data_IF_780231195356
#
_entry.id   IF_780231195356
#
_cell.length_a   1.000
_cell.length_b   1.000
_cell.length_c   1.000
_cell.angle_alpha   90.00
_cell.angle_beta   90.00
_cell.angle_gamma   90.00
#
_symmetry.space_group_name_H-M   'P 1'
#
loop_
_entity.id
_entity.type
_entity.pdbx_description
1 polymer ?
#
# COMPACT_ATOMS: atom_id res chain seq x y z
N UNK A 1 -33.47 -11.61 -0.64
CA UNK A 1 -31.81 -10.98 -0.63
C UNK A 1 -31.17 -11.91 -0.16
N UNK A 2 -30.52 -12.82 -0.41
CA UNK A 2 -29.72 -13.86 0.05
C UNK A 2 -27.93 -12.88 0.71
N UNK A 3 -28.21 -12.55 1.75
CA UNK A 3 -27.14 -12.56 2.74
C UNK A 3 -25.87 -13.11 2.69
N UNK A 4 -24.94 -13.27 1.59
CA UNK A 4 -23.75 -13.88 1.44
C UNK A 4 -22.69 -13.26 2.33
N UNK A 5 -22.80 -14.81 3.31
CA UNK A 5 -21.91 -14.43 4.50
C UNK A 5 -20.68 -14.50 4.41
N UNK A 6 -19.77 -13.32 4.82
CA UNK A 6 -18.48 -12.77 4.33
C UNK A 6 -17.72 -13.79 5.39
N UNK A 7 -16.42 -14.49 4.79
CA UNK A 7 -15.52 -15.32 5.88
C UNK A 7 -14.27 -13.79 5.94
N UNK A 8 -14.18 -13.78 7.03
CA UNK A 8 -12.82 -12.83 7.45
C UNK A 8 -11.37 -13.11 7.05
N UNK A 9 -11.43 -14.41 6.61
CA UNK A 9 -10.47 -15.10 6.20
C UNK A 9 -10.15 -14.87 4.93
N UNK A 10 -10.93 -14.75 3.82
CA UNK A 10 -10.86 -14.31 2.77
C UNK A 10 -11.01 -12.87 1.63
N UNK A 11 -11.03 -11.64 3.16
CA UNK A 11 -10.90 -10.55 2.93
C UNK A 11 -9.71 -10.22 2.74
N UNK A 12 -9.98 -9.33 1.12
CA UNK A 12 -8.47 -8.83 0.09
C UNK A 12 -9.02 -7.43 0.07
N UNK A 13 -7.92 -6.62 -0.17
CA UNK A 13 -7.81 -5.46 -0.74
C UNK A 13 -8.66 -5.06 -2.06
N UNK A 14 -9.61 -4.23 -2.00
CA UNK A 14 -10.73 -3.88 -3.02
C UNK A 14 -9.64 -2.86 -4.03
N UNK A 15 -8.89 -1.93 -3.61
CA UNK A 15 -7.98 -1.04 -4.41
C UNK A 15 -6.28 -1.25 -4.06
N UNK A 16 -5.78 -0.33 -5.02
CA UNK A 16 -4.18 -0.37 -4.79
C UNK A 16 -4.34 0.81 -3.50
N UNK A 17 -5.11 1.38 -3.03
CA UNK A 17 -4.64 2.53 -2.01
C UNK A 17 -4.90 1.38 -0.53
N UNK A 18 -5.50 0.49 -0.32
CA UNK A 18 -5.74 -1.31 0.86
C UNK A 18 -4.72 -1.41 0.45
N UNK A 19 -3.76 -2.08 -0.58
CA UNK A 19 -2.77 -2.34 -0.77
C UNK A 19 -1.78 -2.33 -0.30
N UNK A 20 -1.56 -0.36 -0.32
CA UNK A 20 -0.11 0.08 0.09
C UNK A 20 -0.73 0.39 1.76
N UNK A 21 -1.70 0.38 2.46
CA UNK A 21 -1.79 0.09 3.80
C UNK A 21 -1.69 -0.87 4.31
N UNK A 22 -1.92 -2.06 3.53
CA UNK A 22 -1.36 -3.58 4.10
C UNK A 22 -0.26 -3.54 4.32
N UNK A 23 0.62 -3.45 3.01
CA UNK A 23 2.04 -4.22 2.59
C UNK A 23 2.77 -2.97 3.66
N UNK A 24 2.53 -1.43 3.77
CA UNK A 24 3.14 -0.60 5.08
C UNK A 24 2.70 -1.17 6.71
N UNK A 25 1.69 -2.09 6.54
CA UNK A 25 1.49 -2.32 7.97
C UNK A 25 2.59 -3.78 7.97
N UNK A 26 2.24 -4.61 6.91
CA UNK A 26 3.39 -5.79 7.14
C UNK A 26 5.09 -5.38 7.34
N UNK A 27 4.93 -4.39 6.37
CA UNK A 27 6.48 -3.44 6.88
C UNK A 27 7.01 -3.42 8.48
N UNK A 28 5.80 -2.78 8.67
CA UNK A 28 5.75 -2.11 9.75
C UNK A 28 6.65 -1.01 9.85
N UNK A 29 6.15 0.10 8.93
CA UNK A 29 6.95 1.61 8.45
C UNK A 29 5.50 2.30 9.07
N UNK A 30 5.83 3.51 9.42
CA UNK A 30 4.97 4.79 9.04
C UNK A 30 4.94 4.98 8.00
N UNK A 31 3.93 5.75 8.01
CA UNK A 31 3.58 6.45 6.61
C UNK A 31 4.65 7.58 5.76
N UNK A 32 5.41 8.04 7.00
CA UNK A 32 6.63 9.13 7.05
C UNK A 32 7.86 8.04 6.33
N UNK A 33 7.95 7.09 7.32
CA UNK A 33 9.03 5.85 6.61
C UNK A 33 8.70 5.46 5.15
N UNK A 34 7.56 5.10 4.77
CA UNK A 34 7.40 4.45 3.82
C UNK A 34 7.40 5.09 2.50
N UNK A 35 7.10 6.64 2.85
CA UNK A 35 7.12 7.07 2.02
C UNK A 35 8.70 8.21 1.41
N UNK A 36 9.04 7.89 2.44
CA UNK A 36 10.98 8.10 2.50
C UNK A 36 11.74 6.91 1.46
N UNK A 37 10.75 5.30 2.24
CA UNK A 37 11.73 4.53 1.18
C UNK A 37 11.34 3.89 0.12
N UNK A 38 10.19 4.62 -0.59
CA UNK A 38 9.59 4.97 -1.94
C UNK A 38 10.23 5.68 -2.80
N UNK A 39 10.72 7.11 -2.35
CA UNK A 39 11.23 7.93 -2.76
C UNK A 39 10.04 9.05 -3.03
N UNK A 40 8.71 9.22 -2.13
CA UNK A 40 8.57 9.99 -2.38
C UNK A 40 8.14 11.37 -1.07
N UNK A 41 7.43 12.27 -0.91
CA UNK A 41 6.86 13.25 0.23
C UNK A 41 6.13 12.30 0.99
N UNK A 42 6.14 12.35 2.35
CA UNK A 42 4.94 12.03 3.42
C UNK A 42 4.00 12.92 2.90
N UNK A 43 4.00 13.75 3.13
CA UNK A 43 2.69 14.95 2.81
C UNK A 43 1.85 13.78 1.14
N UNK A 44 2.17 13.89 0.19
CA UNK A 44 1.81 13.34 -1.23
C UNK A 44 1.13 11.99 -0.33
N UNK A 45 2.26 11.23 -0.03
CA UNK A 45 1.70 9.94 0.40
C UNK A 45 0.24 9.85 1.11
N UNK A 46 0.55 10.72 2.24
CA UNK A 46 -0.61 11.02 2.74
C UNK A 46 -2.28 11.31 2.46
N UNK A 47 -1.85 12.19 1.40
CA UNK A 47 -3.10 12.71 0.71
C UNK A 47 -3.50 11.56 -0.21
N UNK A 48 -2.70 10.79 -0.70
CA UNK A 48 -3.39 9.73 -1.48
C UNK A 48 -3.70 8.44 -0.66
N UNK A 49 -3.26 8.43 0.51
CA UNK A 49 -3.58 7.20 1.36
C UNK A 49 -5.18 7.73 1.70
N UNK A 50 -5.51 8.81 1.83
CA UNK A 50 -7.06 9.25 2.62
C UNK A 50 -7.48 10.04 1.42
N UNK A 51 -7.42 9.47 0.23
CA UNK A 51 -8.04 9.23 -1.30
C UNK A 51 -8.47 10.96 -1.19
N UNK A 52 -7.51 11.95 -0.62
CA UNK A 52 -7.59 13.54 -1.40
C UNK A 52 -6.77 13.62 -2.34
N UNK A 53 -5.92 12.52 -2.94
CA UNK A 53 -5.09 12.90 -4.27
C UNK A 53 -5.64 11.78 -4.53
N UNK A 54 -5.75 10.99 -6.31
CA UNK A 54 -5.84 9.65 -7.10
C UNK A 54 -4.18 9.07 -6.73
N UNK A 55 -4.53 8.13 -6.77
CA UNK A 55 -3.02 7.20 -7.19
C UNK A 55 -2.57 7.51 -8.26
N UNK A 56 -1.26 7.75 -8.20
CA UNK A 56 -0.82 7.71 -9.84
C UNK A 56 -0.20 6.50 -10.21
N UNK A 57 0.01 6.17 -11.60
CA UNK A 57 1.05 4.84 -11.87
C UNK A 57 2.06 5.05 -11.50
N UNK A 58 2.62 6.01 -11.54
CA UNK A 58 3.63 6.27 -10.87
C UNK A 58 4.37 6.18 -9.83
N UNK A 59 3.55 6.30 -8.86
CA UNK A 59 3.15 6.02 -7.54
C UNK A 59 3.13 4.45 -7.32
N UNK A 60 2.67 3.53 -7.60
CA UNK A 60 2.24 2.23 -7.89
C UNK A 60 3.84 1.20 -8.66
N UNK A 61 4.40 2.21 -9.38
CA UNK A 61 5.54 1.57 -10.13
C UNK A 61 6.57 1.65 -8.80
N UNK A 62 6.95 2.99 -7.82
CA UNK A 62 7.46 2.90 -6.87
C UNK A 62 7.47 2.08 -5.77
N UNK A 63 6.31 1.71 -5.57
CA UNK A 63 6.01 0.82 -4.76
C UNK A 63 6.24 -0.79 -4.92
N UNK A 64 6.12 -0.94 -6.21
CA UNK A 64 6.38 -2.70 -6.61
C UNK A 64 7.66 -2.56 -6.47
N UNK A 65 8.69 -1.71 -7.18
CA UNK A 65 10.01 -1.76 -6.47
C UNK A 65 10.70 -1.55 -5.54
N UNK A 66 9.79 -1.17 -4.49
CA UNK A 66 10.29 -1.12 -3.42
C UNK A 66 10.33 -2.79 -2.63
N UNK A 67 8.78 -3.27 -2.88
CA UNK A 67 8.73 -4.66 -2.85
C UNK A 67 9.54 -6.08 -3.37
N UNK A 68 9.81 -5.39 -4.71
CA UNK A 68 10.58 -6.28 -5.39
C UNK A 68 12.02 -6.38 -4.72
N UNK A 69 12.46 -4.99 -4.09
CA UNK A 69 14.07 -4.80 -3.92
C UNK A 69 14.00 -5.48 -2.24
N UNK A 70 12.79 -5.86 -1.46
CA UNK A 70 12.71 -6.64 0.13
C UNK A 70 12.94 -7.59 -0.18
N UNK A 71 12.12 -8.68 -1.53
CA UNK A 71 12.30 -10.12 -1.61
C UNK A 71 13.30 -10.84 -2.22
N UNK A 72 14.25 -9.90 -3.01
CA UNK A 72 15.55 -10.32 -3.50
C UNK A 72 16.45 -10.26 -2.01
N UNK A 73 16.70 -9.53 -0.62
CA UNK A 73 17.08 -9.60 0.62
C UNK A 73 16.77 -9.91 1.11
N UNK A 74 15.24 -11.21 1.14
CA UNK A 74 15.27 -12.04 1.83
C UNK A 74 15.88 -13.36 1.28
N UNK A 75 16.28 -13.60 0.16
CA UNK A 75 17.18 -14.48 -0.30
C UNK A 75 18.69 -15.12 0.44
#
# INVERSE_FOLDING_TARGET
>A
MEHKKIDWKEIKPIDDIERIILLKKRFNLSTREFARKIGVTPNYLSSVLTNSLPISDKLVKKVNAFVEKQNCIDE
#
